data_IF_617226517187
#
_entry.id   IF_617226517187
#
_cell.length_a   1.000
_cell.length_b   1.000
_cell.length_c   1.000
_cell.angle_alpha   90.00
_cell.angle_beta   90.00
_cell.angle_gamma   90.00
#
_symmetry.space_group_name_H-M   'P 1'
#
loop_
_entity.id
_entity.type
_entity.pdbx_description
1 polymer ?
#
# COMPACT_ATOMS: atom_id res chain seq x y z
N UNK A 1 8.41 -4.45 5.23
CA UNK A 1 8.93 -2.94 5.15
C UNK A 1 9.45 -2.15 5.65
N UNK A 2 9.46 -2.30 6.98
CA UNK A 2 9.99 -1.50 8.39
C UNK A 2 11.57 -0.95 8.04
N UNK A 3 11.94 -2.77 8.03
CA UNK A 3 13.75 -2.66 7.89
C UNK A 3 14.32 -1.81 6.59
N UNK A 4 13.40 -1.59 5.74
CA UNK A 4 13.91 -1.36 4.23
C UNK A 4 13.83 0.37 4.26
N UNK A 5 12.95 0.59 4.89
CA UNK A 5 13.03 1.76 5.10
C UNK A 5 13.99 2.42 6.21
N UNK A 6 14.71 1.80 7.32
CA UNK A 6 15.69 1.93 8.10
C UNK A 6 16.79 1.48 7.28
N UNK A 7 17.03 0.51 6.69
CA UNK A 7 18.24 0.25 5.94
C UNK A 7 18.48 1.18 4.58
N UNK A 8 17.73 2.02 3.78
CA UNK A 8 17.41 2.92 3.09
C UNK A 8 18.08 4.50 3.45
N UNK A 9 17.37 4.40 4.68
CA UNK A 9 17.99 5.81 5.35
C UNK A 9 19.38 5.85 5.82
N UNK A 10 19.74 4.78 6.32
CA UNK A 10 20.71 4.37 7.15
C UNK A 10 22.18 4.39 5.76
N UNK A 11 22.10 3.54 4.94
CA UNK A 11 22.83 4.03 3.34
C UNK A 11 22.81 5.15 2.72
N UNK A 12 21.56 5.97 3.05
CA UNK A 12 21.64 7.65 2.75
C UNK A 12 22.44 8.62 3.70
N UNK A 13 22.53 8.07 4.96
CA UNK A 13 22.84 8.97 5.71
C UNK A 13 22.16 9.86 6.11
N UNK A 14 20.28 9.44 5.65
CA UNK A 14 19.28 10.43 6.53
C UNK A 14 18.61 10.16 7.76
N UNK A 15 17.81 10.74 8.00
CA UNK A 15 16.70 10.60 9.36
C UNK A 15 15.70 9.02 8.83
N UNK A 16 15.63 8.31 9.78
CA UNK A 16 14.33 6.85 9.56
C UNK A 16 13.24 7.60 8.89
N UNK A 17 12.95 9.07 9.61
CA UNK A 17 11.74 9.32 9.06
C UNK A 17 11.75 9.93 7.17
N UNK A 18 13.24 9.94 6.66
CA UNK A 18 13.38 10.54 5.51
C UNK A 18 13.27 9.02 4.60
N UNK A 19 13.65 8.12 5.05
CA UNK A 19 13.14 6.73 4.34
C UNK A 19 11.95 6.21 4.21
N UNK A 20 11.03 6.47 5.72
CA UNK A 20 9.97 6.49 5.36
C UNK A 20 8.92 7.21 4.31
N UNK A 21 9.44 8.45 4.46
CA UNK A 21 8.70 9.59 3.24
C UNK A 21 8.78 9.12 2.10
N UNK A 22 10.46 8.46 1.56
CA UNK A 22 10.43 7.68 -0.02
C UNK A 22 9.68 6.97 -0.22
N UNK A 23 9.34 6.03 0.96
CA UNK A 23 8.01 4.63 0.05
C UNK A 23 6.67 5.33 0.22
N UNK A 24 6.72 6.29 1.14
CA UNK A 24 4.55 7.14 1.19
C UNK A 24 5.12 7.95 0.72
N UNK A 25 5.68 8.86 -0.10
CA UNK A 25 5.58 10.34 -0.82
C UNK A 25 4.37 10.06 -1.91
N UNK A 26 3.94 9.30 -2.55
CA UNK A 26 3.25 8.66 -3.71
C UNK A 26 2.39 8.15 -3.29
N UNK A 27 1.84 7.63 -2.00
CA UNK A 27 0.60 6.89 -1.67
C UNK A 27 -0.66 8.12 -1.08
N UNK A 28 -1.74 8.63 -1.64
CA UNK A 28 -2.25 9.33 -1.30
C UNK A 28 -2.90 9.38 0.13
N UNK A 29 -2.95 7.90 0.68
CA UNK A 29 -2.99 7.79 1.94
C UNK A 29 -2.19 7.63 2.64
N UNK A 30 -0.86 8.17 2.88
CA UNK A 30 0.46 9.05 3.21
C UNK A 30 0.72 7.30 4.62
N UNK A 31 0.20 6.08 4.00
CA UNK A 31 1.23 5.12 4.71
C UNK A 31 1.10 3.77 3.90
N UNK A 32 2.56 2.65 4.20
CA UNK A 32 2.35 2.01 3.45
C UNK A 32 0.76 0.74 3.60
N UNK A 33 0.59 0.07 2.55
CA UNK A 33 -0.32 -1.24 2.78
C UNK A 33 -0.31 -1.98 3.65
N UNK A 34 -1.07 -2.37 4.59
CA UNK A 34 -0.77 -3.73 5.45
C UNK A 34 -1.81 -5.07 4.75
N UNK A 35 -1.14 -6.27 5.12
CA UNK A 35 -1.94 -7.47 4.63
C UNK A 35 -3.63 -7.42 4.73
N UNK A 36 -3.77 -6.40 5.80
CA UNK A 36 -5.36 -6.42 5.80
C UNK A 36 -6.11 -6.05 4.66
N UNK A 37 -5.40 -4.67 4.80
CA UNK A 37 -5.99 -4.04 3.10
C UNK A 37 -6.31 -4.70 1.96
N UNK A 38 -5.72 -5.41 1.51
CA UNK A 38 -5.44 -6.18 0.36
C UNK A 38 -6.33 -7.81 0.96
N UNK A 39 -6.91 -8.00 2.32
CA UNK A 39 -7.76 -9.62 2.73
C UNK A 39 -9.26 -8.80 2.53
N UNK A 40 -9.54 -7.63 3.31
CA UNK A 40 -10.69 -6.92 3.33
C UNK A 40 -11.33 -6.64 1.97
N UNK A 41 -10.21 -6.37 0.74
CA UNK A 41 -11.22 -6.78 -0.32
C UNK A 41 -11.40 -8.37 -1.82
N UNK A 42 -10.42 -8.66 -0.83
CA UNK A 42 -10.57 -10.78 -1.72
C UNK A 42 -12.38 -10.65 -0.31
N UNK A 43 -11.93 -10.37 1.11
CA UNK A 43 -13.28 -10.88 1.92
C UNK A 43 -14.63 -10.45 1.02
N UNK A 44 -14.61 -9.63 0.22
CA UNK A 44 -15.84 -8.61 -0.09
C UNK A 44 -16.02 -9.96 -1.41
N UNK A 45 -15.29 -9.57 -2.59
CA UNK A 45 -14.82 -10.44 -3.67
C UNK A 45 -15.42 -11.70 -3.59
N UNK A 46 -15.26 -11.87 -2.43
CA UNK A 46 -15.69 -13.82 -2.32
C UNK A 46 -17.19 -13.77 -1.92
N UNK A 47 -17.70 -12.73 -1.31
CA UNK A 47 -18.84 -12.73 -0.69
C UNK A 47 -19.80 -12.36 -2.10
N UNK A 48 -21.24 -12.82 -1.42
CA UNK A 48 -22.69 -12.74 -2.89
C UNK A 48 -22.53 -11.29 -2.52
N UNK A 49 -22.50 -10.22 -2.27
CA UNK A 49 -22.24 -8.58 -2.19
C UNK A 49 -21.55 -8.34 -3.50
N UNK A 50 -20.63 -9.11 -3.94
CA UNK A 50 -19.39 -9.03 -5.65
C UNK A 50 -20.34 -9.94 -6.42
N UNK A 51 -21.28 -10.32 -6.00
CA UNK A 51 -22.18 -11.51 -7.96
C UNK A 51 -22.21 -10.87 -8.91
N UNK A 52 -22.02 -9.81 -9.16
CA UNK A 52 -22.36 -9.22 -10.60
C UNK A 52 -20.54 -9.00 -10.94
N UNK A 53 -20.10 -8.58 -10.26
CA UNK A 53 -18.33 -8.43 -10.62
C UNK A 53 -17.67 -9.21 -11.53
N UNK A 54 -17.27 -9.27 -12.11
CA UNK A 54 -16.36 -10.15 -13.11
C UNK A 54 -15.50 -9.28 -14.16
N UNK A 55 -14.28 -10.38 -14.37
CA UNK A 55 -13.57 -9.64 -14.89
C UNK A 55 -12.14 -8.07 -15.21
N UNK A 56 -12.53 -7.90 -13.74
CA UNK A 56 -11.74 -6.65 -13.38
C UNK A 56 -10.65 -6.90 -12.98
N UNK A 57 -9.93 -5.74 -12.67
CA UNK A 57 -8.68 -5.63 -12.24
C UNK A 57 -8.98 -4.30 -11.57
N UNK A 58 -8.75 -5.15 -9.59
CA UNK A 58 -9.01 -3.51 -8.65
C UNK A 58 -7.30 -3.66 -8.02
N UNK A 59 -7.29 -2.27 -8.34
CA UNK A 59 -5.79 -1.68 -7.73
C UNK A 59 -6.17 -1.18 -6.06
N UNK A 60 -5.07 -2.41 -5.31
CA UNK A 60 -5.27 -1.88 -3.70
C UNK A 60 -3.87 -0.95 -3.60
N UNK A 61 -3.53 0.12 -3.62
CA UNK A 61 -2.63 0.19 -3.46
C UNK A 61 -2.57 1.67 -2.50
N UNK A 62 -3.16 2.01 -2.11
CA UNK A 62 -3.78 3.38 -0.99
C UNK A 62 -3.72 4.53 -1.62
N UNK A 63 -4.40 4.50 -3.09
CA UNK A 63 -4.01 5.62 -3.89
C UNK A 63 -2.11 5.54 -4.46
N UNK A 64 -1.31 5.16 -5.08
CA UNK A 64 0.13 5.37 -5.96
C UNK A 64 -0.52 5.65 -7.67
N UNK A 65 -1.30 4.95 -8.36
CA UNK A 65 -1.09 4.98 -9.43
C UNK A 65 -2.08 5.96 -10.45
N UNK A 66 -3.48 6.45 -9.49
CA UNK A 66 -4.47 7.37 -10.11
C UNK A 66 -4.73 8.78 -9.59
N UNK A 67 -3.73 9.20 -8.63
CA UNK A 67 -4.12 10.81 -8.28
C UNK A 67 -3.44 11.91 -8.68
#
# INVERSE_FOLDING_TARGET
MKGLAEELAENAGKPAEWGWEQFTKDISLGRLSESEDVAKIIGFLAGSDSDYITGQTIIVDGGMVFH
#
